data_IF_365934605041
#
_entry.id   IF_365934605041
#
_cell.length_a   1.000
_cell.length_b   1.000
_cell.length_c   1.000
_cell.angle_alpha   90.00
_cell.angle_beta   90.00
_cell.angle_gamma   90.00
#
_symmetry.space_group_name_H-M   'P 1'
#
loop_
_entity.id
_entity.type
_entity.pdbx_description
1 polymer ?
#
# COMPACT_ATOMS: atom_id res chain seq x y z
N UNK A 1 -34.15 1.49 -15.66
CA UNK A 1 -33.43 2.03 -14.70
C UNK A 1 -31.95 1.44 -14.58
N UNK A 2 -31.07 2.65 -14.87
CA UNK A 2 -30.22 2.51 -15.05
C UNK A 2 -28.90 2.76 -13.70
N UNK A 3 -28.68 2.07 -13.14
CA UNK A 3 -27.45 2.13 -11.70
C UNK A 3 -26.51 3.04 -12.07
N UNK A 4 -26.43 4.48 -12.03
CA UNK A 4 -25.16 5.15 -12.57
C UNK A 4 -24.00 4.87 -11.84
N UNK A 5 -23.20 4.53 -11.94
CA UNK A 5 -21.66 4.68 -12.12
C UNK A 5 -20.54 5.72 -10.76
N UNK A 6 -20.65 4.84 -9.77
CA UNK A 6 -19.79 5.28 -8.65
C UNK A 6 -18.58 5.96 -9.44
N UNK A 7 -18.68 7.00 -9.39
CA UNK A 7 -17.16 7.34 -10.16
C UNK A 7 -15.86 7.17 -9.54
N UNK A 8 -15.30 6.49 -9.73
CA UNK A 8 -13.97 5.99 -9.33
C UNK A 8 -13.09 7.27 -8.55
N UNK A 9 -12.46 7.14 -7.79
CA UNK A 9 -11.88 8.10 -6.95
C UNK A 9 -10.93 8.59 -8.12
N UNK A 10 -10.60 9.67 -8.35
CA UNK A 10 -9.18 10.44 -9.15
C UNK A 10 -7.59 9.68 -8.71
N UNK A 11 -7.64 8.49 -9.03
CA UNK A 11 -6.64 7.79 -9.04
C UNK A 11 -5.69 8.49 -9.87
N UNK A 12 -4.81 9.12 -8.80
CA UNK A 12 -3.64 10.19 -9.94
C UNK A 12 -3.39 9.81 -11.31
N UNK A 13 -3.37 10.44 -12.45
CA UNK A 13 -2.77 9.94 -13.56
C UNK A 13 -1.45 9.76 -13.64
N UNK A 14 -1.43 8.16 -13.35
CA UNK A 14 0.16 8.24 -13.93
C UNK A 14 0.24 8.04 -15.65
N UNK A 15 1.17 8.68 -15.97
CA UNK A 15 1.41 8.70 -17.37
C UNK A 15 1.48 7.04 -18.39
N UNK A 16 1.35 7.30 -19.07
CA UNK A 16 0.84 5.99 -20.07
C UNK A 16 2.57 5.81 -20.47
N UNK A 17 3.63 5.83 -19.77
CA UNK A 17 4.95 5.36 -20.06
C UNK A 17 5.43 4.29 -19.15
N UNK A 18 4.10 3.31 -18.50
CA UNK A 18 4.50 2.39 -18.07
C UNK A 18 4.79 1.15 -18.94
N UNK A 19 4.48 1.16 -20.27
CA UNK A 19 5.01 0.10 -21.42
C UNK A 19 6.89 0.25 -21.59
N UNK A 20 6.75 1.36 -21.32
CA UNK A 20 8.71 1.82 -21.94
C UNK A 20 9.62 1.46 -20.32
N UNK A 21 9.16 0.95 -19.20
CA UNK A 21 9.17 0.99 -18.35
C UNK A 21 10.23 -0.53 -17.61
N UNK A 22 9.72 -1.36 -18.55
CA UNK A 22 10.54 -2.84 -18.34
C UNK A 22 11.83 -2.58 -18.44
N UNK A 23 12.03 -2.26 -20.08
CA UNK A 23 13.74 -2.17 -20.50
C UNK A 23 14.17 -1.22 -19.62
N UNK A 24 13.71 0.14 -19.21
CA UNK A 24 14.55 0.96 -18.33
C UNK A 24 14.54 0.77 -16.74
N UNK A 25 13.37 -0.34 -15.80
CA UNK A 25 14.06 -1.06 -14.82
C UNK A 25 15.47 -2.15 -14.87
N UNK A 26 15.64 -2.44 -15.76
CA UNK A 26 16.79 -3.06 -15.97
C UNK A 26 18.23 -2.34 -15.93
N UNK A 27 18.00 -1.41 -17.03
CA UNK A 27 19.07 -0.33 -17.01
C UNK A 27 19.36 0.62 -15.95
N UNK A 28 18.03 0.56 -15.05
CA UNK A 28 18.50 1.40 -13.66
C UNK A 28 19.38 0.21 -12.63
N UNK A 29 18.60 -0.88 -12.82
CA UNK A 29 19.51 -2.23 -11.80
C UNK A 29 20.88 -2.34 -12.01
N UNK A 30 20.98 -2.04 -13.10
CA UNK A 30 22.38 -2.81 -13.79
C UNK A 30 23.57 -1.27 -13.27
N UNK A 31 23.08 -0.16 -13.24
CA UNK A 31 23.07 1.09 -12.86
C UNK A 31 23.92 1.22 -11.19
N UNK A 32 22.82 0.91 -10.43
CA UNK A 32 22.74 0.62 -8.89
C UNK A 32 23.70 -0.38 -8.87
N UNK A 33 23.71 -1.26 -9.55
CA UNK A 33 24.84 -2.35 -8.96
C UNK A 33 26.22 -1.53 -9.01
N UNK A 34 26.75 -0.92 -10.21
CA UNK A 34 27.59 -0.44 -10.69
C UNK A 34 28.21 0.52 -9.53
N UNK A 35 26.83 1.25 -8.79
CA UNK A 35 27.55 2.05 -7.40
C UNK A 35 26.76 3.33 -8.12
N UNK A 36 26.42 3.56 -9.32
CA UNK A 36 25.59 4.46 -9.71
C UNK A 36 24.70 5.33 -8.72
N UNK A 37 25.18 6.62 -7.81
CA UNK A 37 24.11 7.08 -6.78
C UNK A 37 22.67 7.80 -7.59
N UNK A 38 23.10 8.49 -8.70
CA UNK A 38 22.25 9.32 -9.79
C UNK A 38 21.07 8.13 -10.15
N UNK A 39 21.23 6.66 -10.74
CA UNK A 39 20.57 5.96 -10.93
C UNK A 39 19.92 5.01 -9.38
N UNK A 40 20.23 5.17 -8.60
CA UNK A 40 19.14 4.88 -7.22
C UNK A 40 18.39 6.45 -6.84
N UNK A 41 19.44 7.57 -7.19
CA UNK A 41 18.11 8.43 -6.59
C UNK A 41 16.92 8.73 -7.65
N UNK A 42 16.82 8.31 -9.04
CA UNK A 42 16.02 8.18 -9.69
C UNK A 42 15.31 7.09 -9.10
N UNK A 43 15.89 6.17 -8.78
CA UNK A 43 14.80 4.93 -8.28
C UNK A 43 14.15 5.09 -6.74
N UNK A 44 14.87 5.37 -5.82
CA UNK A 44 14.38 6.44 -4.56
C UNK A 44 13.13 7.61 -4.84
N UNK A 45 13.02 8.66 -5.57
CA UNK A 45 12.01 9.37 -6.00
C UNK A 45 10.96 8.81 -6.86
N UNK A 46 11.44 8.21 -7.63
CA UNK A 46 10.34 7.72 -8.21
C UNK A 46 8.98 6.92 -7.39
N UNK A 47 9.76 5.83 -6.42
CA UNK A 47 9.19 4.94 -5.08
C UNK A 47 8.31 5.43 -3.91
N UNK A 48 9.59 6.23 -3.47
CA UNK A 48 9.36 7.04 -2.48
C UNK A 48 7.94 7.21 -1.18
N UNK A 49 7.57 7.90 -2.13
CA UNK A 49 5.61 8.31 -1.84
C UNK A 49 5.14 7.16 -2.10
N UNK A 50 5.12 6.58 -2.69
CA UNK A 50 4.15 5.27 -2.68
C UNK A 50 4.09 4.31 -1.79
N UNK A 51 5.65 3.67 -1.86
CA UNK A 51 6.13 2.67 -0.51
C UNK A 51 5.58 3.72 0.73
N UNK A 52 5.82 4.80 1.03
CA UNK A 52 5.27 5.45 2.29
C UNK A 52 4.34 5.53 3.01
N UNK A 53 3.42 5.76 1.87
CA UNK A 53 2.02 5.37 1.91
C UNK A 53 1.51 4.08 2.11
N UNK A 54 1.79 3.39 2.06
CA UNK A 54 1.98 1.83 1.82
C UNK A 54 2.06 1.35 3.38
N UNK A 55 3.85 1.86 3.62
CA UNK A 55 3.62 1.51 4.90
C UNK A 55 3.41 2.26 5.99
N UNK A 56 3.22 3.18 5.67
CA UNK A 56 2.09 4.17 6.42
C UNK A 56 0.99 3.47 7.09
N UNK A 57 0.22 3.47 6.08
CA UNK A 57 -0.90 2.80 6.20
C UNK A 57 -1.25 1.02 7.02
N UNK A 58 0.03 0.56 6.94
CA UNK A 58 -0.34 -0.54 7.72
C UNK A 58 1.11 -0.34 9.08
N UNK A 59 1.64 -0.02 9.09
CA UNK A 59 2.41 0.84 10.70
C UNK A 59 1.49 1.81 11.50
N UNK A 60 0.46 2.78 10.77
CA UNK A 60 -0.18 3.95 11.57
C UNK A 60 1.01 5.00 12.15
N UNK A 61 2.06 5.09 12.32
CA UNK A 61 3.03 5.71 12.53
C UNK A 61 3.91 6.47 11.26
N UNK A 62 3.95 7.80 11.20
CA UNK A 62 4.61 8.62 10.12
C UNK A 62 5.97 8.29 10.53
N UNK A 63 6.34 8.53 11.39
CA UNK A 63 8.04 8.22 11.81
C UNK A 63 8.56 6.51 11.34
N UNK A 64 7.85 5.76 12.11
CA UNK A 64 7.74 4.48 12.00
C UNK A 64 7.64 4.03 10.17
N UNK A 65 6.91 4.82 9.63
CA UNK A 65 6.78 4.39 7.64
C UNK A 65 8.30 5.15 7.91
N UNK A 66 8.44 6.30 7.93
CA UNK A 66 9.69 6.74 7.16
C UNK A 66 11.41 6.08 7.78
N UNK A 67 11.28 5.55 8.35
CA UNK A 67 12.49 4.71 9.17
C UNK A 67 12.04 3.41 8.84
N UNK A 68 11.34 2.75 7.95
CA UNK A 68 11.30 1.44 7.45
C UNK A 68 11.37 1.43 5.96
N UNK A 69 10.76 3.15 5.55
CA UNK A 69 11.24 3.36 3.93
C UNK A 69 13.05 3.70 4.07
N UNK A 70 13.28 4.41 4.81
CA UNK A 70 14.51 4.43 4.54
C UNK A 70 15.19 3.07 4.45
N UNK A 71 15.04 2.51 5.77
CA UNK A 71 16.12 0.68 5.90
C UNK A 71 15.85 -0.02 4.56
N UNK A 72 14.92 -0.06 4.13
CA UNK A 72 14.42 -0.47 2.84
C UNK A 72 15.16 -0.13 1.58
N UNK A 73 15.29 1.34 1.46
CA UNK A 73 16.12 1.62 0.28
C UNK A 73 17.79 1.39 0.45
N UNK A 74 18.07 1.78 2.05
CA UNK A 74 19.45 1.41 2.49
C UNK A 74 20.10 0.09 2.41
N UNK A 75 19.04 -1.30 2.35
CA UNK A 75 19.30 -2.64 2.06
C UNK A 75 19.93 -2.53 0.56
N UNK A 76 19.45 -2.32 0.24
CA UNK A 76 19.43 -2.17 -1.46
C UNK A 76 21.07 -1.47 -2.00
N UNK A 77 20.61 -0.54 -1.55
CA UNK A 77 21.91 0.39 -1.46
C UNK A 77 22.97 -0.87 -1.02
N UNK A 78 23.51 -1.29 0.29
CA UNK A 78 24.58 -2.05 0.87
C UNK A 78 24.27 -3.55 -0.21
N UNK A 79 23.23 -3.87 -0.24
CA UNK A 79 23.45 -5.05 -1.44
C UNK A 79 23.51 -5.27 -2.13
N UNK A 80 23.67 -3.79 -3.04
CA UNK A 80 23.66 -3.25 -4.74
C UNK A 80 24.30 -4.81 -5.52
N UNK A 81 25.69 -4.69 -5.37
CA UNK A 81 26.55 -5.61 -5.61
C UNK A 81 25.74 -7.40 -6.09
N UNK A 82 24.96 -7.79 -4.97
CA UNK A 82 24.37 -8.55 -5.46
C UNK A 82 22.71 -9.18 -5.67
N UNK A 83 21.97 -7.30 -5.65
CA UNK A 83 21.02 -7.32 -6.06
C UNK A 83 20.41 -7.39 -7.14
N UNK A 84 19.79 -8.31 -7.28
CA UNK A 84 18.39 -8.81 -8.28
C UNK A 84 17.28 -9.51 -8.36
N UNK A 85 16.56 -8.27 -8.24
CA UNK A 85 14.86 -8.83 -8.10
C UNK A 85 14.63 -9.79 -8.87
N UNK A 86 14.06 -10.94 -8.71
CA UNK A 86 13.86 -12.46 -9.68
C UNK A 86 12.42 -11.65 -10.32
N UNK A 87 11.83 -10.67 -9.83
CA UNK A 87 10.38 -10.21 -10.40
C UNK A 87 10.42 -8.66 -10.53
N UNK A 88 9.62 -8.03 -11.07
CA UNK A 88 9.96 -7.03 -11.32
C UNK A 88 10.23 -5.53 -10.29
N UNK A 89 10.84 -4.69 -10.22
CA UNK A 89 11.34 -4.23 -9.27
C UNK A 89 10.17 -3.09 -8.27
N UNK A 90 9.38 -3.37 -8.67
CA UNK A 90 8.00 -2.32 -8.10
C UNK A 90 7.49 -3.72 -7.01
N UNK A 91 7.46 -5.10 -7.50
CA UNK A 91 7.02 -6.17 -6.70
C UNK A 91 7.87 -6.66 -5.34
N UNK A 92 9.60 -6.57 -5.76
CA UNK A 92 10.54 -6.59 -4.71
C UNK A 92 10.34 -5.22 -3.91
N UNK A 93 10.31 -4.32 -4.23
CA UNK A 93 10.50 -2.83 -3.41
C UNK A 93 8.96 -2.94 -1.93
N UNK A 94 7.71 -3.23 -2.97
CA UNK A 94 6.71 -3.76 -2.24
C UNK A 94 6.41 -4.43 -0.98
N UNK A 95 7.20 -6.32 -1.44
CA UNK A 95 7.48 -6.98 -0.82
C UNK A 95 8.53 -6.69 0.39
N UNK A 96 9.40 -5.98 0.20
CA UNK A 96 10.42 -5.51 1.04
C UNK A 96 10.00 -4.57 2.30
N UNK A 97 9.16 -3.98 1.83
CA UNK A 97 8.36 -2.76 2.94
C UNK A 97 7.13 -3.36 3.37
N UNK A 98 6.27 -4.58 2.53
CA UNK A 98 5.20 -4.87 3.22
C UNK A 98 6.23 -5.90 4.51
N UNK A 99 7.22 -6.90 4.16
CA UNK A 99 8.24 -7.60 5.28
C UNK A 99 8.14 -6.52 6.57
N UNK A 100 9.13 -5.68 6.07
CA UNK A 100 9.76 -4.74 7.15
C UNK A 100 8.89 -4.05 7.89
N UNK A 101 7.42 -3.72 7.25
CA UNK A 101 5.96 -3.02 8.43
C UNK A 101 5.58 -4.71 9.30
N UNK A 102 5.31 -5.16 8.69
CA UNK A 102 4.86 -6.73 9.29
C UNK A 102 6.04 -6.95 10.54
N UNK A 103 7.28 -6.96 10.18
CA UNK A 103 8.26 -6.87 10.90
C UNK A 103 8.08 -6.14 12.32
N UNK A 104 8.28 -4.73 12.02
CA UNK A 104 7.75 -4.34 13.21
C UNK A 104 6.92 -3.73 13.90
N UNK A 105 5.52 -4.21 13.23
CA UNK A 105 3.98 -4.51 13.68
C UNK A 105 4.29 -5.71 14.53
N UNK A 106 5.47 -6.85 14.51
CA UNK A 106 5.58 -8.15 15.63
C UNK A 106 6.37 -7.45 16.69
N UNK A 107 7.44 -6.52 16.52
CA UNK A 107 8.30 -6.48 17.19
C UNK A 107 7.67 -5.42 18.12
N UNK A 108 6.67 -4.81 18.42
CA UNK A 108 5.43 -3.51 18.82
C UNK A 108 4.38 -3.84 19.47
N UNK A 109 4.28 -5.04 19.12
CA UNK A 109 2.70 -5.83 19.76
C UNK A 109 2.85 -5.43 21.15
N UNK A 110 3.34 -4.83 22.06
CA UNK A 110 3.67 -4.69 23.16
C UNK A 110 3.17 -2.87 23.55
N UNK A 111 3.80 -2.58 22.82
CA UNK A 111 3.22 -1.16 22.42
C UNK A 111 2.04 -0.54 21.70
N UNK A 112 1.72 -1.73 20.87
CA UNK A 112 0.37 -1.23 20.39
C UNK A 112 -1.17 -1.82 20.40
N UNK A 113 -1.21 -2.32 21.64
CA UNK A 113 -2.95 -2.04 22.43
C UNK A 113 -2.70 -0.28 22.86
N UNK A 114 -2.98 0.06 20.97
CA UNK A 114 -3.81 0.95 21.15
C UNK A 114 -5.00 1.09 21.86
N UNK A 115 -5.88 1.33 22.43
CA UNK A 115 -7.32 1.35 22.96
C UNK A 115 -7.89 1.23 21.70
N UNK A 116 -8.79 -0.13 20.85
CA UNK A 116 -9.91 0.67 20.12
C UNK A 116 -10.77 1.70 21.14
N UNK A 117 -10.41 2.95 20.51
CA UNK A 117 -10.83 4.13 20.58
C UNK A 117 -12.58 3.80 20.68
N UNK A 118 -13.33 3.46 20.65
CA UNK A 118 -14.24 3.40 21.26
C UNK A 118 -14.96 4.43 21.05
N UNK A 119 -15.23 5.90 20.52
CA UNK A 119 -15.52 6.66 20.43
C UNK A 119 -16.59 6.56 18.67
N UNK A 120 -17.82 5.69 19.71
CA UNK A 120 -18.72 6.02 18.67
C UNK A 120 -18.74 7.32 17.58
N UNK A 121 -19.02 7.69 16.56
CA UNK A 121 -19.51 8.84 16.21
C UNK A 121 -20.87 8.81 16.68
N UNK A 122 -21.60 9.97 17.09
CA UNK A 122 -22.48 10.12 17.59
C UNK A 122 -23.67 10.00 16.60
N UNK A 123 -24.54 9.13 16.49
CA UNK A 123 -25.51 9.25 15.38
C UNK A 123 -26.64 10.05 15.70
N UNK A 124 -26.14 11.33 15.00
CA UNK A 124 -27.15 11.98 14.89
C UNK A 124 -27.64 12.74 13.24
N UNK A 125 -28.98 12.40 13.17
CA UNK A 125 -29.65 12.59 11.98
C UNK A 125 -28.90 12.34 10.14
N UNK A 126 -30.57 11.41 9.43
CA UNK A 126 -30.13 10.82 8.37
C UNK A 126 -30.14 11.66 7.24
N UNK A 127 -30.17 13.11 7.28
CA UNK A 127 -30.04 13.77 6.18
C UNK A 127 -28.75 14.68 5.86
N UNK A 128 -27.60 14.45 6.42
CA UNK A 128 -26.67 15.05 6.34
C UNK A 128 -26.26 14.75 4.83
N UNK A 129 -26.40 15.95 3.51
CA UNK A 129 -25.62 15.73 2.47
C UNK A 129 -24.08 16.38 2.60
N UNK A 130 -23.23 14.93 3.05
CA UNK A 130 -21.66 14.64 3.00
C UNK A 130 -21.05 15.40 2.09
N UNK A 131 -19.93 16.41 2.65
CA UNK A 131 -18.91 16.78 1.48
C UNK A 131 -17.94 16.21 1.05
N UNK A 132 -17.61 16.45 -0.45
CA UNK A 132 -16.74 15.49 -0.80
C UNK A 132 -15.59 15.00 -0.08
N UNK A 133 -15.04 15.77 1.05
CA UNK A 133 -13.84 15.64 1.88
C UNK A 133 -14.49 14.79 2.79
N UNK A 134 -15.33 14.84 3.76
CA UNK A 134 -16.04 14.23 4.56
C UNK A 134 -15.77 12.63 4.10
N UNK A 135 -16.75 12.11 2.95
CA UNK A 135 -16.65 10.74 2.32
C UNK A 135 -15.57 10.36 2.31
N UNK A 136 -14.68 10.75 1.82
CA UNK A 136 -12.76 10.80 1.75
C UNK A 136 -12.44 10.39 2.93
N UNK A 137 -12.72 10.76 4.26
CA UNK A 137 -11.88 11.01 5.73
C UNK A 137 -12.54 9.34 5.74
N UNK A 138 -13.94 9.19 6.08
CA UNK A 138 -14.75 7.94 6.52
C UNK A 138 -14.14 7.16 5.39
N UNK A 139 -14.06 6.99 4.14
CA UNK A 139 -13.47 6.01 3.35
C UNK A 139 -11.98 5.60 3.96
N UNK A 140 -11.17 6.58 4.21
CA UNK A 140 -9.89 6.67 5.06
C UNK A 140 -10.03 5.53 5.93
N UNK A 141 -10.59 6.03 7.04
CA UNK A 141 -11.04 5.38 8.11
C UNK A 141 -11.10 4.02 7.89
N UNK A 142 -11.92 3.63 7.47
CA UNK A 142 -12.66 2.34 7.31
C UNK A 142 -11.56 1.84 7.01
N UNK A 143 -10.71 1.92 5.31
CA UNK A 143 -9.46 1.36 4.98
C UNK A 143 -8.32 1.12 6.22
N UNK A 144 -8.23 1.92 6.65
CA UNK A 144 -7.48 2.35 8.39
C UNK A 144 -7.64 0.87 9.21
N UNK A 145 -9.41 0.75 9.33
CA UNK A 145 -9.40 -0.33 10.47
C UNK A 145 -9.18 -1.78 10.04
N UNK A 146 -8.99 -1.79 8.90
CA UNK A 146 -8.61 -3.25 7.63
C UNK A 146 -7.36 -3.69 8.43
N UNK A 147 -8.02 -5.47 9.08
CA UNK A 147 -6.59 -6.28 9.55
C UNK A 147 -5.53 -6.02 8.50
N UNK A 148 -4.16 -6.09 9.01
CA UNK A 148 -3.42 -5.76 8.15
C UNK A 148 -2.66 -7.02 6.96
N UNK A 149 -3.32 -8.13 6.96
CA UNK A 149 -3.74 -8.98 5.71
C UNK A 149 -4.02 -8.72 4.64
N UNK A 150 -5.57 -7.95 5.11
CA UNK A 150 -6.23 -7.75 4.26
C UNK A 150 -6.25 -6.03 3.68
N UNK A 151 -5.83 -5.51 4.69
CA UNK A 151 -5.12 -4.09 4.29
C UNK A 151 -4.28 -4.14 3.36
N UNK A 152 -3.25 -4.73 3.23
CA UNK A 152 -1.53 -4.64 2.44
C UNK A 152 -2.67 -5.69 0.96
N UNK A 153 -3.17 -6.43 1.11
CA UNK A 153 -3.44 -7.10 -0.52
C UNK A 153 -4.65 -5.72 -1.10
N UNK A 154 -5.82 -4.90 0.05
CA UNK A 154 -6.51 -4.06 -1.02
C UNK A 154 -5.87 -2.70 -0.85
N UNK A 155 -4.71 -2.04 -0.57
CA UNK A 155 -3.79 -1.58 -1.31
C UNK A 155 -2.89 -1.59 -2.95
N UNK A 156 -2.24 -2.78 -2.02
CA UNK A 156 -1.48 -3.29 -3.56
C UNK A 156 -2.60 -3.34 -4.87
N UNK A 157 -3.72 -3.52 -4.33
CA UNK A 157 -4.58 -3.82 -5.56
C UNK A 157 -5.40 -2.69 -5.77
N UNK A 158 -5.74 -1.85 -5.31
CA UNK A 158 -6.50 -0.39 -5.32
C UNK A 158 -5.85 0.97 -5.66
N UNK A 159 -4.52 0.97 -5.01
CA UNK A 159 -3.59 2.12 -4.96
C UNK A 159 -2.32 1.41 -6.11
N UNK A 160 -2.06 0.62 -6.12
CA UNK A 160 -0.84 0.11 -7.25
C UNK A 160 -1.10 -0.41 -8.06
N UNK A 161 -2.56 -1.12 -8.74
CA UNK A 161 -3.21 -1.30 -9.60
C UNK A 161 -2.43 -3.27 -10.05
N UNK A 162 -2.68 -3.41 -8.86
CA UNK A 162 -1.42 -4.46 -9.10
C UNK A 162 -2.49 -5.80 -9.39
N UNK A 163 -2.52 -6.53 -10.56
CA UNK A 163 -3.46 -7.73 -10.38
C UNK A 163 -3.01 -8.90 -8.99
N UNK A 164 -4.08 -9.62 -9.05
CA UNK A 164 -4.06 -10.74 -8.35
C UNK A 164 -2.37 -11.96 -8.39
N UNK A 165 -2.59 -12.23 -9.58
CA UNK A 165 -1.11 -13.25 -9.64
C UNK A 165 -0.16 -12.29 -9.09
N UNK A 166 0.43 -11.15 -9.21
CA UNK A 166 1.47 -10.14 -9.10
C UNK A 166 1.37 -10.34 -7.54
N UNK A 167 0.22 -9.42 -6.48
CA UNK A 167 -0.03 -9.86 -5.53
C UNK A 167 0.47 -10.94 -4.84
N UNK A 168 0.22 -12.35 -5.84
CA UNK A 168 0.69 -13.54 -5.33
C UNK A 168 1.91 -14.14 -5.15
N UNK A 169 2.13 -13.49 -6.38
CA UNK A 169 4.00 -13.74 -6.10
C UNK A 169 4.72 -12.47 -5.14
N UNK A 170 4.23 -11.49 -5.00
CA UNK A 170 4.88 -10.33 -4.17
C UNK A 170 4.85 -10.95 -2.44
N UNK A 171 3.47 -11.83 -2.51
CA UNK A 171 2.94 -11.76 -0.35
C UNK A 171 3.41 -13.50 -0.63
N UNK A 172 3.97 -13.87 -1.41
CA UNK A 172 4.15 -15.43 -1.67
C UNK A 172 3.30 -16.56 -1.21
N UNK A 173 2.11 -16.15 -1.24
CA UNK A 173 0.39 -16.65 -1.51
C UNK A 173 0.22 -17.11 -2.75
N UNK A 174 -1.30 -18.48 -2.61
CA UNK A 174 -1.85 -18.54 -3.41
C UNK A 174 -2.52 -17.36 -4.02
N UNK A 175 -3.15 -17.39 -4.97
CA UNK A 175 -4.59 -16.44 -5.99
C UNK A 175 -5.39 -16.58 -4.82
N UNK A 176 -5.84 -17.71 -4.49
CA UNK A 176 -7.14 -18.09 -3.99
C UNK A 176 -7.26 -17.32 -2.58
N UNK A 177 -5.21 -16.98 -1.80
CA UNK A 177 -5.85 -16.22 -0.45
C UNK A 177 -5.53 -15.02 -0.67
N UNK A 178 -5.12 -14.44 -1.66
CA UNK A 178 -5.50 -13.32 -2.45
C UNK A 178 -6.57 -12.87 -2.46
N UNK A 179 -7.26 -13.56 -3.03
CA UNK A 179 -8.54 -13.45 -3.72
C UNK A 179 -9.77 -13.73 -1.96
N UNK A 180 -9.60 -14.49 -1.08
CA UNK A 180 -10.12 -14.47 0.39
C UNK A 180 -10.00 -13.10 0.92
N UNK A 181 -8.42 -12.82 0.89
CA UNK A 181 -8.18 -11.31 1.20
C UNK A 181 -8.71 -10.17 1.45
N UNK A 182 -8.93 -10.42 -0.05
CA UNK A 182 -9.79 -9.17 -1.10
C UNK A 182 -11.02 -8.94 -0.39
N UNK A 183 -11.68 -10.44 -0.40
CA UNK A 183 -13.51 -10.22 -0.55
C UNK A 183 -13.52 -10.11 1.05
N UNK A 184 -12.59 -11.05 2.17
CA UNK A 184 -12.94 -9.98 3.79
C UNK A 184 -12.47 -8.53 3.52
N UNK A 185 -11.73 -7.93 2.77
CA UNK A 185 -11.43 -6.33 3.05
C UNK A 185 -12.51 -5.74 2.53
N UNK A 186 -12.61 -6.30 1.66
CA UNK A 186 -14.27 -5.74 0.64
C UNK A 186 -15.53 -6.11 1.69
N UNK A 187 -15.87 -6.40 2.48
CA UNK A 187 -16.99 -7.23 3.30
C UNK A 187 -17.10 -6.41 4.23
N UNK A 188 -15.94 -5.84 5.55
CA UNK A 188 -15.67 -5.22 6.29
C UNK A 188 -15.53 -3.72 5.97
N UNK A 189 -15.18 -3.59 4.52
CA UNK A 189 -15.28 -2.14 4.35
C UNK A 189 -16.62 -1.44 3.95
N UNK A 190 -17.66 -2.90 3.41
CA UNK A 190 -19.04 -2.29 3.36
C UNK A 190 -19.73 -1.79 4.37
N UNK A 191 -19.46 -2.81 5.51
CA UNK A 191 -19.65 -3.07 6.99
C UNK A 191 -19.36 -1.59 7.38
N UNK A 192 -18.24 -1.38 7.49
CA UNK A 192 -17.46 -0.08 7.83
C UNK A 192 -18.59 1.14 7.81
N UNK A 193 -19.00 1.32 6.43
CA UNK A 193 -19.00 2.32 5.51
C UNK A 193 -21.08 2.67 5.93
N UNK A 194 -21.74 1.39 6.21
CA UNK A 194 -22.62 1.31 6.59
C UNK A 194 -22.92 2.07 7.66
N UNK A 195 -22.03 1.87 8.69
CA UNK A 195 -22.07 2.85 9.99
C UNK A 195 -22.19 4.00 9.49
N UNK A 196 -22.23 4.51 8.69
CA UNK A 196 -21.67 5.93 8.56
C UNK A 196 -23.32 6.48 7.61
N UNK A 197 -23.88 5.45 6.73
CA UNK A 197 -25.21 5.95 6.28
C UNK A 197 -26.47 5.67 7.37
#
# INVERSE_FOLDING_TARGET
MTMGLLGRPQVNQYPKEIASMEFQEKEIIDRIHDGDIDAFEILFKQYQKRLFQFIWHIVRSPEAADDILQNVFLKIWQGRKTWRPEASLSSYLFRSARNAAFNYLRDNKSNHLLPLDDSQPDTSDPEQVYTESEVNDRVKLCIDSLPPKCKSVFLMSRYEDLKYKQISDILEISIKTVENQMGRALRLLRECLKSFI
#
